data_IF_364467852854
#
_entry.id   IF_364467852854
#
_cell.length_a   1.000
_cell.length_b   1.000
_cell.length_c   1.000
_cell.angle_alpha   90.00
_cell.angle_beta   90.00
_cell.angle_gamma   90.00
#
_symmetry.space_group_name_H-M   'P 1'
#
loop_
_entity.id
_entity.type
_entity.pdbx_description
1 polymer ?
#
# COMPACT_ATOMS: atom_id res chain seq x y z
N UNK A 1 23.15 2.35 -12.95
CA UNK A 1 22.77 3.24 -11.28
C UNK A 1 22.18 3.30 -10.63
N UNK A 2 22.72 3.18 -9.41
CA UNK A 2 22.17 3.23 -8.18
C UNK A 2 21.52 3.98 -7.76
N UNK A 3 20.11 4.22 -7.23
CA UNK A 3 19.25 5.24 -7.02
C UNK A 3 18.94 4.75 -5.34
N UNK A 4 19.15 5.21 -4.41
CA UNK A 4 18.74 4.47 -2.66
C UNK A 4 17.38 6.06 -2.72
N UNK A 5 16.33 4.93 -1.98
CA UNK A 5 15.14 5.06 -1.97
C UNK A 5 15.06 5.79 -0.34
N UNK A 6 15.22 6.85 0.20
CA UNK A 6 15.19 6.99 1.64
C UNK A 6 13.83 6.99 2.49
N UNK A 7 13.64 6.48 3.43
CA UNK A 7 12.21 6.23 3.64
C UNK A 7 11.94 7.73 4.42
N UNK A 8 12.49 8.53 5.31
CA UNK A 8 12.22 9.42 5.73
C UNK A 8 11.86 10.70 4.33
N UNK A 9 12.73 10.14 2.73
CA UNK A 9 11.95 10.91 1.77
C UNK A 9 10.69 10.20 1.21
N UNK A 10 9.88 9.57 1.65
CA UNK A 10 8.98 8.75 1.29
C UNK A 10 7.59 9.55 1.36
N UNK A 11 6.44 9.93 0.52
CA UNK A 11 5.34 10.16 0.61
C UNK A 11 4.45 9.46 1.99
N UNK A 12 4.11 10.75 2.54
CA UNK A 12 3.20 10.37 3.67
C UNK A 12 2.04 11.01 3.85
N UNK A 13 1.00 10.16 4.63
CA UNK A 13 -0.60 10.10 4.80
C UNK A 13 -1.05 9.25 5.78
N UNK A 14 -1.51 10.35 6.68
CA UNK A 14 -2.14 9.87 8.37
C UNK A 14 -3.45 10.24 8.06
N UNK A 15 -4.28 9.28 8.07
CA UNK A 15 -5.91 9.54 8.39
C UNK A 15 -6.89 8.96 9.60
N UNK A 16 -5.60 9.36 10.67
CA UNK A 16 -5.94 8.48 12.02
C UNK A 16 -6.37 7.32 12.37
N UNK A 17 -6.55 6.61 11.09
CA UNK A 17 -7.02 4.93 11.25
C UNK A 17 -5.63 4.12 10.30
N UNK A 18 -5.46 4.87 9.17
CA UNK A 18 -4.27 4.48 8.32
C UNK A 18 -2.77 5.47 8.78
N UNK A 19 -1.64 4.97 8.83
CA UNK A 19 -0.14 5.57 8.87
C UNK A 19 -0.11 5.14 7.18
N UNK A 20 0.64 5.43 6.32
CA UNK A 20 0.89 5.30 4.91
C UNK A 20 2.74 5.88 4.34
N UNK A 21 3.10 5.52 4.38
CA UNK A 21 4.50 5.70 3.72
C UNK A 21 4.15 5.30 2.02
N UNK A 22 4.39 6.15 1.16
CA UNK A 22 4.61 5.92 0.08
C UNK A 22 5.88 6.38 -0.75
N UNK A 23 6.50 5.15 -1.53
CA UNK A 23 7.74 4.88 -2.00
C UNK A 23 7.77 5.30 -3.65
N UNK A 24 6.52 5.62 -4.09
CA UNK A 24 6.35 6.18 -5.33
C UNK A 24 5.17 6.69 -5.21
N UNK A 25 4.88 7.89 -6.31
CA UNK A 25 3.92 8.66 -6.38
C UNK A 25 2.22 7.39 -6.20
N UNK A 26 1.67 8.30 -5.61
CA UNK A 26 0.74 7.82 -5.15
C UNK A 26 -0.96 8.47 -4.14
N UNK A 27 -2.06 8.21 -4.42
CA UNK A 27 -3.05 8.83 -4.57
C UNK A 27 -2.78 10.65 -4.90
N UNK A 28 -3.34 11.35 -3.39
CA UNK A 28 -2.82 13.13 -3.43
C UNK A 28 -1.14 12.88 -3.85
N UNK A 29 -0.07 12.00 -2.80
CA UNK A 29 1.13 12.20 -3.14
C UNK A 29 1.57 12.28 -4.56
N UNK A 30 2.86 13.13 -4.47
CA UNK A 30 2.84 13.44 -6.59
C UNK A 30 4.74 13.69 -6.37
N UNK A 31 5.32 12.74 -6.87
CA UNK A 31 6.77 13.22 -7.29
C UNK A 31 7.27 12.75 -8.58
N UNK A 32 7.77 13.57 -9.21
CA UNK A 32 7.67 13.39 -10.23
C UNK A 32 9.19 12.24 -10.56
N UNK A 33 10.17 12.81 -9.88
CA UNK A 33 11.17 11.80 -9.82
C UNK A 33 10.97 10.42 -9.42
N UNK A 34 9.95 10.10 -8.88
CA UNK A 34 9.60 8.53 -8.31
C UNK A 34 8.11 8.02 -8.73
N UNK A 35 7.66 7.70 -9.88
CA UNK A 35 6.44 7.24 -10.43
C UNK A 35 6.55 6.53 -10.54
N UNK A 36 7.58 5.24 -10.16
CA UNK A 36 7.60 3.53 -10.72
C UNK A 36 8.79 3.14 -10.71
N UNK A 37 9.13 2.11 -10.74
CA UNK A 37 10.78 1.38 -11.18
C UNK A 37 9.93 0.47 -12.21
N UNK A 38 10.03 0.38 -13.60
CA UNK A 38 9.64 -0.79 -14.33
C UNK A 38 8.45 -0.81 -14.14
N UNK A 39 7.64 -2.38 -14.35
CA UNK A 39 6.53 -2.85 -13.85
C UNK A 39 6.26 -2.27 -12.14
N UNK A 40 7.18 -1.95 -11.48
CA UNK A 40 6.63 -1.78 -10.14
C UNK A 40 5.80 -0.01 -10.05
N UNK A 41 4.62 -0.28 -9.83
CA UNK A 41 4.28 1.05 -9.72
C UNK A 41 3.53 1.32 -8.51
N UNK A 42 3.70 1.03 -7.29
CA UNK A 42 3.39 0.93 -5.64
C UNK A 42 3.83 0.04 -4.97
N UNK A 43 4.21 0.54 -3.93
CA UNK A 43 4.94 0.10 -2.08
C UNK A 43 4.33 1.26 -1.65
N UNK A 44 3.64 0.51 -0.90
CA UNK A 44 2.96 1.36 0.90
C UNK A 44 3.44 0.52 1.63
N UNK A 45 3.81 0.96 2.48
CA UNK A 45 3.90 0.76 3.87
C UNK A 45 2.81 1.09 4.75
N UNK A 46 2.10 0.62 5.26
CA UNK A 46 0.98 0.79 5.84
C UNK A 46 1.10 0.50 6.85
N UNK A 47 0.58 1.49 8.33
CA UNK A 47 0.39 0.95 9.56
C UNK A 47 -1.59 0.90 9.84
N UNK A 48 -2.17 0.02 9.26
CA UNK A 48 -3.88 0.27 9.72
C UNK A 48 -4.40 -0.08 11.30
N UNK A 49 -4.82 0.64 12.07
CA UNK A 49 -5.27 0.21 13.39
C UNK A 49 -6.13 -0.80 13.84
N UNK A 50 -6.02 -1.14 14.75
CA UNK A 50 -6.96 -2.63 14.84
C UNK A 50 -8.59 -2.36 14.72
N UNK A 51 -9.52 -3.18 13.88
CA UNK A 51 -10.88 -3.26 13.19
C UNK A 51 -11.42 -2.00 12.56
N UNK A 52 -10.19 -1.65 11.74
CA UNK A 52 -10.08 -0.91 10.92
C UNK A 52 -9.73 -1.04 9.54
N UNK A 53 -10.05 -0.68 8.33
CA UNK A 53 -9.42 -1.04 7.20
C UNK A 53 -10.16 -0.39 5.75
N UNK A 54 -9.87 -0.95 4.61
CA UNK A 54 -10.02 -0.11 3.34
C UNK A 54 -12.02 -1.09 2.78
N UNK A 55 -12.37 -0.17 2.58
CA UNK A 55 -13.82 -0.66 2.18
C UNK A 55 -13.88 -1.33 0.85
N UNK A 56 -14.37 -2.21 0.17
CA UNK A 56 -14.86 -2.44 -0.67
C UNK A 56 -15.11 -1.35 -2.10
N UNK A 57 -13.60 -1.19 -2.87
CA UNK A 57 -13.01 -0.73 -4.21
C UNK A 57 -12.78 -1.65 -5.19
N UNK A 58 -12.92 -1.19 -6.48
CA UNK A 58 -12.74 -1.79 -7.78
C UNK A 58 -11.23 -1.59 -7.96
N UNK A 59 -10.23 -3.00 -8.51
CA UNK A 59 -9.23 -2.48 -9.39
C UNK A 59 -9.07 -2.89 -10.86
N UNK A 60 -8.47 -2.84 -11.54
CA UNK A 60 -8.44 -3.28 -12.98
C UNK A 60 -6.79 -2.98 -13.64
N UNK A 61 -6.54 -4.68 -14.40
CA UNK A 61 -5.43 -4.24 -15.09
C UNK A 61 -3.61 -4.21 -13.69
N UNK A 62 -4.13 -4.16 -12.80
CA UNK A 62 -3.02 -4.52 -11.70
C UNK A 62 -3.20 -5.69 -11.04
N UNK A 63 -1.38 -6.27 -10.99
CA UNK A 63 -1.55 -7.33 -9.45
C UNK A 63 -1.05 -6.72 -8.69
N UNK A 64 -1.92 -6.89 -7.45
CA UNK A 64 -1.34 -6.71 -6.13
C UNK A 64 -1.21 -7.62 -5.21
N UNK A 65 -0.11 -7.15 -4.74
CA UNK A 65 0.52 -8.07 -3.53
C UNK A 65 0.51 -7.45 -2.19
N UNK A 66 0.31 -8.03 -1.13
CA UNK A 66 0.60 -8.06 0.30
C UNK A 66 1.02 -8.56 1.05
N UNK A 67 1.90 -8.17 2.24
CA UNK A 67 2.86 -8.81 3.04
C UNK A 67 2.76 -8.56 3.78
N UNK A 68 1.96 -8.99 5.14
CA UNK A 68 2.28 -8.61 6.45
C UNK A 68 3.03 -8.95 7.16
N UNK A 69 3.70 -8.03 7.66
CA UNK A 69 4.46 -7.75 9.16
C UNK A 69 4.34 -8.20 10.48
N UNK A 70 3.22 -7.56 10.45
CA UNK A 70 3.25 -7.91 12.11
C UNK A 70 1.50 -7.37 11.94
N UNK A 71 0.63 -8.26 12.77
CA UNK A 71 -0.43 -8.70 13.39
C UNK A 71 -1.33 -9.51 11.96
N UNK A 72 -2.72 -9.26 11.44
CA UNK A 72 -3.60 -9.98 10.87
C UNK A 72 -4.44 -8.92 9.63
N UNK A 73 -4.64 -9.55 8.72
CA UNK A 73 -5.52 -8.87 7.45
C UNK A 73 -5.99 -9.91 7.21
N UNK A 74 -7.95 -8.82 7.33
CA UNK A 74 -8.65 -9.77 6.70
C UNK A 74 -8.95 -9.41 5.07
N UNK A 75 -8.77 -10.09 4.03
CA UNK A 75 -9.39 -9.52 2.76
C UNK A 75 -10.76 -10.19 2.41
N UNK A 76 -11.55 -9.46 1.71
CA UNK A 76 -12.67 -9.95 0.99
C UNK A 76 -12.39 -9.52 -0.37
N UNK A 77 -12.86 -10.60 -1.47
CA UNK A 77 -12.96 -10.14 -3.19
C UNK A 77 -14.33 -9.80 -3.01
N UNK A 78 -14.42 -9.31 -4.79
CA UNK A 78 -15.29 -9.14 -5.75
C UNK A 78 -16.44 -10.82 -5.53
N UNK A 79 -15.49 -11.70 -5.82
CA UNK A 79 -16.18 -12.58 -6.50
C UNK A 79 -16.57 -13.72 -4.68
N UNK A 80 -16.73 -12.87 -3.60
CA UNK A 80 -16.65 -13.42 -2.01
C UNK A 80 -16.02 -14.29 -1.66
N UNK A 81 -14.84 -14.68 -2.12
CA UNK A 81 -13.54 -14.73 -1.52
C UNK A 81 -13.47 -14.53 -0.31
N UNK A 82 -12.63 -15.14 1.24
CA UNK A 82 -12.51 -14.26 2.12
C UNK A 82 -11.04 -15.34 2.66
N UNK A 83 -9.82 -14.15 3.16
CA UNK A 83 -8.76 -15.17 3.79
C UNK A 83 -8.54 -14.25 5.01
N UNK A 84 -7.69 -14.47 5.72
CA UNK A 84 -6.76 -13.65 6.58
C UNK A 84 -5.52 -14.42 6.71
N UNK A 85 -4.66 -13.39 6.80
CA UNK A 85 -3.29 -13.26 6.00
C UNK A 85 -2.65 -12.81 7.35
N UNK A 86 -1.56 -13.67 7.62
CA UNK A 86 -0.88 -13.29 8.96
C UNK A 86 1.03 -13.72 8.72
N UNK A 87 1.68 -12.64 9.31
CA UNK A 87 3.13 -12.99 9.03
C UNK A 87 3.57 -13.97 8.67
#
# INVERSE_FOLDING_TARGET
MLTLRHHDKRGHANHGWLDSHFSFSFADYYDPNHMGFSHLRVINDDWIKPDSGFGMHPHQDMEIFTYVLEGELTHTDSEGHTSVIKP
#
